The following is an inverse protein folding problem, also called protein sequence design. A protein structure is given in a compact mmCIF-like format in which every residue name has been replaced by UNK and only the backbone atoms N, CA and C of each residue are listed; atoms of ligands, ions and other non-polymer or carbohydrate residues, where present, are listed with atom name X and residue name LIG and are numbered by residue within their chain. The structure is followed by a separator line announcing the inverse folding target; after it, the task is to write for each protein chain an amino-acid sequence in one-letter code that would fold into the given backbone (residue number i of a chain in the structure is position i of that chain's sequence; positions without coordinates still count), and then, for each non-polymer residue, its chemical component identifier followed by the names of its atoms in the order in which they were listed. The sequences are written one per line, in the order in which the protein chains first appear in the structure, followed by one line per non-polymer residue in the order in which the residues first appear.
data_IF_612124325318
#
_entry.id   IF_612124325318
#
_cell.length_a   1.000
_cell.length_b   1.000
_cell.length_c   1.000
_cell.angle_alpha   90.00
_cell.angle_beta   90.00
_cell.angle_gamma   90.00
#
_symmetry.space_group_name_H-M   'P 1'
#
loop_
_entity.id
_entity.type
_entity.pdbx_description
1 polymer ?
#
# COMPACT_ATOMS: atom_id res chain seq x y z
N UNK A 1 5.60 2.84 9.23
CA UNK A 1 5.64 1.07 9.40
C UNK A 1 6.89 1.06 9.40
N UNK A 2 7.67 0.31 9.91
CA UNK A 2 8.96 -0.26 9.82
C UNK A 2 9.10 -1.91 9.88
N UNK A 3 9.00 -2.63 8.47
CA UNK A 3 9.40 -4.16 8.90
C UNK A 3 10.55 -4.23 8.76
N UNK A 4 10.84 -5.49 10.08
CA UNK A 4 12.35 -5.45 10.50
C UNK A 4 12.12 -7.06 10.18
N UNK A 5 13.39 -7.57 8.86
CA UNK A 5 12.98 -8.85 8.92
C UNK A 5 14.48 -9.23 9.81
N UNK A 6 14.60 -10.70 10.28
CA UNK A 6 15.70 -10.90 10.71
C UNK A 6 16.69 -12.37 10.31
N UNK A 7 16.26 -12.04 8.68
CA UNK A 7 16.97 -13.02 7.58
C UNK A 7 17.36 -14.15 7.48
N UNK A 8 16.99 -14.83 8.98
CA UNK A 8 17.46 -16.53 9.12
C UNK A 8 16.05 -17.50 9.11
N UNK A 9 15.01 -17.29 9.00
CA UNK A 9 13.60 -17.88 8.36
C UNK A 9 12.98 -17.18 7.13
N UNK A 10 13.23 -18.63 6.32
CA UNK A 10 12.01 -18.37 5.13
C UNK A 10 10.84 -18.45 5.27
N UNK A 11 10.06 -17.97 5.74
CA UNK A 11 8.91 -18.24 6.10
C UNK A 11 8.27 -17.01 5.03
N UNK A 12 7.05 -17.07 4.15
CA UNK A 12 6.57 -16.43 3.03
C UNK A 12 5.77 -15.48 4.46
N UNK A 13 6.01 -14.83 4.62
CA UNK A 13 5.49 -13.46 5.62
C UNK A 13 4.69 -12.59 4.44
N UNK A 14 3.36 -12.71 4.66
CA UNK A 14 2.65 -11.59 4.08
C UNK A 14 1.91 -10.95 4.83
N UNK A 15 2.21 -9.14 4.84
CA UNK A 15 1.24 -8.12 5.30
C UNK A 15 0.12 -7.76 4.54
N UNK A 16 -0.86 -8.01 5.96
CA UNK A 16 -1.99 -7.17 5.62
C UNK A 16 -2.62 -5.76 5.51
N UNK A 17 -3.19 -5.43 4.46
CA UNK A 17 -2.87 -3.99 4.40
C UNK A 17 -4.43 -3.70 4.56
N UNK A 18 -4.77 -2.45 4.69
CA UNK A 18 -5.92 -1.99 4.83
C UNK A 18 -5.94 -0.54 4.00
N UNK A 19 -4.78 0.47 4.10
CA UNK A 19 -4.61 1.31 3.45
C UNK A 19 -3.27 1.72 3.16
N UNK A 20 -2.75 2.26 2.41
CA UNK A 20 -2.25 3.62 2.01
C UNK A 20 -1.79 4.68 2.19
N UNK A 21 -0.69 5.65 2.91
CA UNK A 21 -0.17 6.66 3.12
C UNK A 21 0.64 7.24 2.16
N UNK A 22 0.54 7.91 1.10
CA UNK A 22 1.42 8.75 0.21
C UNK A 22 2.07 9.63 1.21
N UNK A 23 3.33 10.25 0.95
CA UNK A 23 3.98 11.29 1.88
C UNK A 23 2.92 12.81 1.75
N UNK A 24 2.50 12.99 0.74
CA UNK A 24 1.84 14.29 0.81
C UNK A 24 0.63 14.21 1.11
N UNK A 25 0.16 13.44 1.99
CA UNK A 25 -1.13 13.18 3.03
C UNK A 25 -2.21 12.75 2.60
N UNK A 26 -2.11 11.85 1.52
CA UNK A 26 -3.16 11.25 0.92
C UNK A 26 -3.07 9.89 1.72
N UNK A 27 -4.39 9.87 1.55
CA UNK A 27 -4.26 8.21 1.91
C UNK A 27 -5.66 7.14 0.99
N UNK A 28 -4.42 5.99 0.52
CA UNK A 28 -5.90 5.34 -0.46
C UNK A 28 -6.57 4.26 0.32
N UNK A 29 -8.07 3.99 0.73
CA UNK A 29 -8.34 2.93 2.17
C UNK A 29 -9.09 2.16 0.81
N UNK A 30 -8.33 0.98 1.32
CA UNK A 30 -9.15 -0.49 0.69
C UNK A 30 -10.73 -0.66 0.96
N UNK A 31 -11.46 -1.08 -0.10
CA UNK A 31 -12.45 -1.02 0.30
C UNK A 31 -12.67 -3.02 0.93
N UNK A 32 -11.61 -3.54 0.88
CA UNK A 32 -11.39 -4.71 1.63
C UNK A 32 -9.57 -4.68 1.92
N UNK A 33 -9.60 -5.94 2.91
CA UNK A 33 -7.78 -5.69 3.46
C UNK A 33 -7.42 -6.61 1.93
N UNK A 34 -6.37 -6.32 1.98
CA UNK A 34 -5.24 -7.44 1.02
C UNK A 34 -3.81 -7.83 1.71
N UNK A 35 -3.53 -9.22 1.48
CA UNK A 35 -2.74 -9.50 1.68
C UNK A 35 -1.98 -8.89 0.31
N UNK A 36 -0.44 -8.70 0.72
CA UNK A 36 0.84 -8.28 -0.22
C UNK A 36 2.31 -9.07 0.43
N UNK A 37 2.70 -10.10 -0.56
CA UNK A 37 3.57 -10.93 -0.20
C UNK A 37 5.14 -10.03 -0.63
N UNK A 38 6.11 -10.76 -0.66
CA UNK A 38 7.47 -10.20 -0.84
C UNK A 38 7.44 -10.49 -2.03
N UNK A 39 8.18 -9.15 -3.25
CA UNK A 39 7.91 -9.32 -4.73
C UNK A 39 7.15 -8.60 -5.19
N UNK A 40 5.65 -8.65 -4.85
CA UNK A 40 4.72 -7.89 -5.07
C UNK A 40 5.09 -6.55 -5.18
N UNK A 41 4.73 -5.66 -6.77
CA UNK A 41 4.74 -4.23 -6.64
C UNK A 41 3.76 -3.58 -6.64
N UNK A 42 3.59 -2.23 -6.02
CA UNK A 42 2.61 -1.49 -5.79
C UNK A 42 2.57 -0.16 -6.53
N UNK A 43 1.31 0.20 -7.06
CA UNK A 43 1.79 1.44 -7.46
C UNK A 43 0.24 1.88 -7.34
N UNK A 44 0.05 3.59 -7.92
CA UNK A 44 -1.24 4.59 -8.16
C UNK A 44 -1.04 4.77 -9.32
N UNK A 45 -1.58 4.71 -10.09
CA UNK A 45 -2.12 4.36 -11.12
C UNK A 45 -3.84 5.25 -11.75
N UNK A 46 -3.87 5.81 -12.87
CA UNK A 46 -5.42 6.45 -13.22
C UNK A 46 -6.14 6.73 -11.61
N UNK A 47 -5.49 7.27 -10.88
CA UNK A 47 -5.94 7.44 -9.53
C UNK A 47 -6.53 6.08 -8.41
N UNK A 48 -6.23 5.02 -8.93
CA UNK A 48 -6.48 3.70 -8.37
C UNK A 48 -5.39 3.31 -7.85
N UNK A 49 -5.53 1.96 -6.98
CA UNK A 49 -4.62 1.28 -6.45
C UNK A 49 -4.11 0.05 -7.41
N UNK A 50 -3.03 -0.52 -7.33
CA UNK A 50 -2.56 -1.30 -8.52
C UNK A 50 -1.58 -2.06 -8.03
N UNK A 51 -2.02 -3.12 -7.69
CA UNK A 51 -1.08 -4.56 -7.45
C UNK A 51 -0.41 -5.26 -8.48
N UNK A 52 0.96 -5.52 -8.93
CA UNK A 52 1.54 -6.60 -9.64
C UNK A 52 1.99 -7.47 -8.44
N UNK A 53 1.77 -8.40 -8.83
CA UNK A 53 1.97 -9.91 -8.01
C UNK A 53 3.36 -10.07 -8.69
N UNK A 54 4.37 -10.65 -7.79
CA UNK A 54 5.39 -11.48 -8.35
C UNK A 54 5.38 -12.49 -9.17
N UNK A 55 4.56 -13.11 -9.10
CA UNK A 55 4.26 -14.11 -10.83
C UNK A 55 3.60 -13.10 -11.82
N UNK A 56 3.62 -11.95 -12.22
CA UNK A 56 3.30 -11.27 -13.12
C UNK A 56 1.57 -11.03 -13.28
N UNK A 57 0.55 -11.24 -12.59
CA UNK A 57 -0.68 -11.48 -12.00
C UNK A 57 -0.85 -9.65 -11.55
N UNK A 58 -1.95 -9.51 -12.53
CA UNK A 58 -2.49 -7.58 -11.67
C UNK A 58 -3.42 -7.44 -11.82
N UNK A 59 -3.61 -7.02 -10.20
CA UNK A 59 -5.16 -7.04 -9.68
C UNK A 59 -4.96 -5.19 -9.21
N UNK A 60 -6.62 -4.74 -9.25
CA UNK A 60 -6.67 -3.31 -9.00
C UNK A 60 -7.58 -3.56 -7.81
N UNK A 61 -7.12 -3.34 -6.81
CA UNK A 61 -8.46 -3.42 -5.40
C UNK A 61 -8.84 -2.43 -5.51
N UNK A 62 -10.53 -2.52 -5.23
CA UNK A 62 -11.49 -1.31 -5.20
C UNK A 62 -10.78 -0.37 -3.67
N UNK A 63 -11.47 0.94 -4.07
CA UNK A 63 -11.00 1.54 -2.13
C UNK A 63 -11.23 3.36 -2.92
N UNK A 64 -10.74 3.86 -2.16
CA UNK A 64 -11.08 5.68 -2.35
C UNK A 64 -10.19 6.17 -1.49
N UNK A 65 -9.49 7.56 -2.14
CA UNK A 65 -8.81 8.11 -1.57
C UNK A 65 -9.53 8.83 -0.78
N UNK A 66 -8.90 9.32 0.77
CA UNK A 66 -9.14 10.30 1.36
C UNK A 66 -7.62 11.48 1.74
N UNK A 67 -8.26 11.99 2.15
CA UNK A 67 -6.87 13.54 2.75
C UNK A 67 -7.17 13.02 4.33
N UNK A 68 -6.13 12.67 5.01
CA UNK A 68 -5.99 12.40 6.82
C UNK A 68 -4.87 13.70 7.10
N UNK A 69 -5.61 15.01 7.87
CA UNK A 69 -5.49 15.63 8.46
C UNK A 69 -4.33 15.80 9.40
N UNK A 70 -2.95 15.61 9.06
CA UNK A 70 -2.13 14.99 9.67
C UNK A 70 -1.21 16.31 10.53
N UNK A 71 -0.21 16.45 11.18
CA UNK A 71 0.35 17.69 11.54
C UNK A 71 1.45 17.04 10.56
N UNK A 72 1.62 18.26 9.49
CA UNK A 72 2.50 18.07 8.43
C UNK A 72 1.70 18.09 6.99
N UNK A 73 0.24 17.66 6.83
CA UNK A 73 -0.85 18.07 5.85
C UNK A 73 -1.15 19.11 5.21
N UNK A 74 0.00 20.17 5.47
CA UNK A 74 -0.13 21.97 5.31
C UNK A 74 1.09 22.04 4.54
N UNK A 75 1.16 22.48 3.18
CA UNK A 75 0.25 23.40 2.29
C UNK A 75 1.50 23.10 1.00
N UNK A 76 0.47 22.63 -0.25
CA UNK A 76 1.69 23.45 -1.43
C UNK A 76 0.57 24.62 -1.90
N UNK A 77 1.64 25.10 -1.67
CA UNK A 77 0.53 27.27 -2.69
C UNK A 77 0.53 26.61 -4.61
#
# INVERSE_FOLDING_TARGET
MRLVADGATPTSRLVLVQDLETDDGYAFELASPLFLAAGDRVAFEDGGFVVVQASGVRLSPAGDWSTRCGPGSLRRR
#
